data_IF_636942125743
#
_entry.id   IF_636942125743
#
_cell.length_a   1.000
_cell.length_b   1.000
_cell.length_c   1.000
_cell.angle_alpha   90.00
_cell.angle_beta   90.00
_cell.angle_gamma   90.00
#
_symmetry.space_group_name_H-M   'P 1'
#
loop_
_entity.id
_entity.type
_entity.pdbx_description
1 polymer ?
#
# COMPACT_ATOMS: atom_id res chain seq x y z
N UNK A 1 23.65 9.47 -29.36
CA UNK A 1 23.72 8.56 -27.74
C UNK A 1 22.49 8.07 -27.13
N UNK A 2 21.77 7.01 -27.64
CA UNK A 2 20.33 6.65 -26.80
C UNK A 2 20.58 6.63 -25.58
N UNK A 3 19.70 7.42 -25.26
CA UNK A 3 19.32 7.26 -23.47
C UNK A 3 18.85 5.94 -23.16
N UNK A 4 19.58 4.76 -22.47
CA UNK A 4 18.84 3.83 -21.89
C UNK A 4 18.36 4.43 -21.17
N UNK A 5 16.54 3.97 -21.11
CA UNK A 5 16.04 4.39 -20.33
C UNK A 5 15.79 3.46 -19.41
N UNK A 6 16.27 3.66 -18.06
CA UNK A 6 15.72 2.87 -17.09
C UNK A 6 14.73 2.37 -16.82
N UNK A 7 14.13 1.35 -17.59
CA UNK A 7 12.45 0.89 -17.17
C UNK A 7 12.85 0.21 -16.12
N UNK A 8 11.83 0.84 -15.23
CA UNK A 8 11.50 -0.07 -13.92
C UNK A 8 10.72 -1.59 -14.19
N UNK A 9 10.60 -2.43 -14.04
CA UNK A 9 9.86 -3.61 -14.53
C UNK A 9 9.02 -3.54 -12.92
N UNK A 10 7.90 -4.28 -13.38
CA UNK A 10 7.06 -4.24 -12.19
C UNK A 10 6.38 -5.94 -12.19
N UNK A 11 6.69 -6.36 -11.12
CA UNK A 11 5.87 -8.74 -11.49
C UNK A 11 4.83 -8.37 -9.83
N UNK A 12 3.71 -8.42 -10.94
CA UNK A 12 2.16 -8.11 -9.82
C UNK A 12 2.08 -9.30 -9.20
N UNK A 13 1.98 -9.71 -7.46
CA UNK A 13 2.20 -10.67 -6.69
C UNK A 13 0.65 -10.74 -6.09
N UNK A 14 -0.05 -9.66 -5.38
CA UNK A 14 -1.27 -9.70 -5.16
C UNK A 14 -2.15 -8.54 -5.22
N UNK A 15 -3.55 -8.54 -5.18
CA UNK A 15 -4.36 -7.21 -5.81
C UNK A 15 -5.86 -7.60 -4.69
N UNK A 16 -5.87 -6.99 -4.14
CA UNK A 16 -7.35 -7.01 -3.30
C UNK A 16 -8.25 -5.74 -2.95
N UNK A 17 -9.40 -5.51 -3.67
CA UNK A 17 -10.21 -4.73 -4.01
C UNK A 17 -11.34 -4.68 -2.95
N UNK A 18 -12.10 -3.97 -1.62
CA UNK A 18 -12.90 -3.54 -0.89
C UNK A 18 -13.73 -2.68 -1.32
N UNK A 19 -15.47 -2.59 -1.91
CA UNK A 19 -15.99 -1.55 -2.56
C UNK A 19 -17.14 -1.19 -2.07
N UNK A 20 -16.78 -0.34 -1.82
CA UNK A 20 -18.04 0.85 -1.05
C UNK A 20 -17.79 2.46 -1.80
N UNK A 21 -18.42 3.33 -0.95
CA UNK A 21 -18.34 4.58 -1.51
C UNK A 21 -17.16 4.98 -1.87
N UNK A 22 -16.06 4.57 -1.34
CA UNK A 22 -14.79 4.56 -1.19
C UNK A 22 -14.38 3.42 -1.40
N UNK A 23 -13.58 3.10 -2.69
CA UNK A 23 -12.85 2.07 -2.85
C UNK A 23 -11.64 1.89 -2.17
N UNK A 24 -11.04 1.29 -1.93
CA UNK A 24 -9.53 0.29 -0.84
C UNK A 24 -9.10 -0.43 -1.62
N UNK A 25 -8.46 -0.32 -2.74
CA UNK A 25 -6.99 -1.29 -3.09
C UNK A 25 -6.00 -1.25 -2.56
N UNK A 26 -5.98 -2.73 -2.52
CA UNK A 26 -4.47 -2.96 -1.97
C UNK A 26 -3.58 -3.63 -3.72
N UNK A 27 -2.35 -2.92 -3.81
CA UNK A 27 -1.74 -3.69 -4.95
C UNK A 27 -0.58 -3.77 -4.43
N UNK A 28 0.22 -5.36 -4.60
CA UNK A 28 1.51 -5.69 -4.52
C UNK A 28 2.01 -5.95 -5.32
N UNK A 29 3.39 -5.79 -5.49
CA UNK A 29 3.77 -5.97 -6.92
C UNK A 29 5.65 -6.21 -6.19
N UNK A 30 6.79 -6.76 -6.57
CA UNK A 30 7.92 -6.55 -6.68
C UNK A 30 8.45 -5.45 -8.21
N UNK A 31 9.28 -4.41 -7.68
CA UNK A 31 9.49 -3.48 -8.62
C UNK A 31 11.57 -3.73 -8.40
N UNK A 32 11.90 -3.29 -9.71
CA UNK A 32 13.26 -3.55 -10.12
C UNK A 32 13.99 -2.53 -11.90
N UNK A 33 14.73 -2.18 -11.05
CA UNK A 33 15.26 -1.60 -12.69
C UNK A 33 15.75 -2.69 -13.66
N UNK A 34 15.62 -2.22 -14.88
CA UNK A 34 16.30 -3.21 -15.78
C UNK A 34 17.83 -2.38 -16.09
N UNK A 35 18.75 -3.62 -16.00
CA UNK A 35 20.46 -3.38 -16.25
C UNK A 35 21.02 -2.32 -15.20
N UNK A 36 20.16 -2.45 -13.86
CA UNK A 36 21.06 -2.06 -12.62
C UNK A 36 21.41 -3.44 -12.03
N UNK A 37 22.11 -3.47 -10.60
CA UNK A 37 22.11 -4.56 -9.39
C UNK A 37 20.90 -5.03 -9.43
N UNK A 38 20.59 -6.48 -9.67
CA UNK A 38 19.41 -7.26 -9.64
C UNK A 38 18.92 -7.04 -8.07
N UNK A 39 19.01 -5.92 -7.45
CA UNK A 39 18.00 -6.57 -6.16
C UNK A 39 16.23 -5.51 -6.77
N UNK A 40 15.44 -6.50 -6.21
CA UNK A 40 13.92 -5.99 -6.32
C UNK A 40 13.55 -5.19 -5.02
N UNK A 41 12.81 -4.46 -5.30
CA UNK A 41 11.80 -4.09 -3.92
C UNK A 41 10.64 -4.62 -3.95
N UNK A 42 10.00 -4.90 -2.45
CA UNK A 42 8.80 -4.94 -2.71
C UNK A 42 8.05 -3.65 -2.44
N UNK A 43 6.75 -3.36 -3.34
CA UNK A 43 6.27 -2.13 -3.52
C UNK A 43 4.84 -2.44 -3.25
N UNK A 44 4.06 -1.68 -2.11
CA UNK A 44 2.46 -2.04 -1.95
C UNK A 44 2.01 -0.61 -2.26
N UNK A 45 0.88 -0.70 -2.89
CA UNK A 45 0.19 0.64 -2.80
C UNK A 45 -0.81 0.61 -2.34
N UNK A 46 -1.24 1.01 -1.23
CA UNK A 46 -2.50 1.26 -0.51
C UNK A 46 -3.13 2.58 -1.72
N UNK A 47 -4.44 2.39 -1.71
CA UNK A 47 -5.17 3.08 -2.96
C UNK A 47 -6.64 3.61 -2.43
N UNK A 48 -7.15 5.02 -2.36
CA UNK A 48 -8.32 5.36 -2.05
C UNK A 48 -8.88 5.58 -3.15
N UNK A 49 -10.56 5.20 -4.00
CA UNK A 49 -10.62 5.71 -5.24
C UNK A 49 -12.02 5.65 -4.78
N UNK A 50 -12.21 7.83 -4.50
CA UNK A 50 -13.55 8.11 -4.45
C UNK A 50 -14.56 7.75 -5.48
N UNK A 51 -15.92 7.89 -5.32
CA UNK A 51 -16.99 7.80 -6.33
C UNK A 51 -17.53 8.64 -6.96
N UNK A 52 -17.55 8.57 -8.26
CA UNK A 52 -17.90 9.30 -9.21
C UNK A 52 -19.49 9.73 -9.08
N UNK A 53 -19.88 11.01 -9.27
CA UNK A 53 -21.88 10.99 -9.38
C UNK A 53 -22.24 9.96 -10.12
N UNK A 54 -21.77 8.71 -11.26
CA UNK A 54 -21.98 8.33 -12.32
C UNK A 54 -21.97 6.89 -11.30
N UNK A 55 -21.55 6.84 -10.41
CA UNK A 55 -21.59 5.12 -9.21
C UNK A 55 -20.84 4.45 -10.30
N UNK A 56 -19.38 5.23 -10.57
CA UNK A 56 -17.77 4.67 -10.99
C UNK A 56 -17.05 4.86 -9.82
N UNK A 57 -15.73 4.19 -10.12
CA UNK A 57 -14.39 5.06 -8.79
C UNK A 57 -13.61 5.95 -10.06
N UNK A 58 -13.25 6.86 -9.54
CA UNK A 58 -12.47 7.79 -10.29
C UNK A 58 -10.99 7.36 -9.74
N UNK A 59 -10.14 6.87 -11.23
CA UNK A 59 -9.17 6.54 -11.23
C UNK A 59 -8.58 7.92 -11.04
N UNK A 60 -8.69 9.08 -11.60
CA UNK A 60 -8.00 10.10 -11.84
C UNK A 60 -7.62 10.30 -10.53
N UNK A 61 -8.47 10.70 -9.34
CA UNK A 61 -8.65 11.18 -8.29
C UNK A 61 -7.82 10.34 -7.03
N UNK A 62 -7.53 9.14 -7.74
CA UNK A 62 -7.35 8.38 -6.32
C UNK A 62 -6.31 8.88 -5.42
N UNK A 63 -6.53 8.63 -4.12
CA UNK A 63 -5.23 8.77 -3.41
C UNK A 63 -4.15 7.49 -2.89
N UNK A 64 -2.60 7.64 -3.13
CA UNK A 64 -2.17 6.34 -3.32
C UNK A 64 -1.25 6.52 -2.56
N UNK A 65 -0.54 5.53 -1.40
CA UNK A 65 0.20 5.79 -0.73
C UNK A 65 1.41 4.50 -0.87
N UNK A 66 2.57 4.44 -0.85
CA UNK A 66 3.46 3.14 -0.88
C UNK A 66 3.80 2.53 0.54
N UNK A 67 3.97 1.21 0.09
CA UNK A 67 4.09 0.52 1.69
C UNK A 67 4.73 -0.58 1.25
N UNK A 68 6.19 -1.09 2.05
CA UNK A 68 6.51 -2.57 1.77
C UNK A 68 5.73 -3.49 2.89
N UNK A 69 6.13 -4.83 2.71
CA UNK A 69 5.45 -5.92 3.31
C UNK A 69 5.47 -5.49 4.91
N UNK A 70 6.80 -5.20 5.47
CA UNK A 70 6.38 -4.81 7.12
C UNK A 70 5.93 -3.95 7.35
N UNK A 71 5.69 -2.40 6.63
CA UNK A 71 4.84 -1.59 6.79
C UNK A 71 3.72 -1.83 6.46
N UNK A 72 3.22 -2.98 5.89
CA UNK A 72 1.86 -3.38 5.21
C UNK A 72 1.89 -4.25 7.03
N UNK A 73 2.24 -5.07 7.33
CA UNK A 73 1.91 -6.05 8.91
C UNK A 73 2.06 -4.91 9.67
N UNK A 74 2.52 -3.98 9.88
CA UNK A 74 2.45 -2.85 10.76
C UNK A 74 0.92 -2.42 10.85
N UNK A 75 0.27 -1.86 9.76
CA UNK A 75 -1.15 -1.46 9.51
C UNK A 75 -2.19 -3.06 9.84
N UNK A 76 -1.81 -3.70 9.32
CA UNK A 76 -3.00 -4.91 9.60
C UNK A 76 -2.82 -5.02 11.21
N UNK A 77 -1.69 -4.91 12.29
CA UNK A 77 -1.47 -4.89 13.52
C UNK A 77 -2.45 -3.87 14.10
N UNK A 78 -2.01 -2.57 13.83
CA UNK A 78 -2.64 -1.62 13.90
C UNK A 78 -4.31 -1.59 13.89
N UNK A 79 -4.94 -2.04 13.41
CA UNK A 79 -6.13 -2.46 12.23
C UNK A 79 -6.46 -3.37 13.73
N UNK A 80 -6.11 -4.16 14.26
CA UNK A 80 -6.24 -5.91 15.07
C UNK A 80 -6.65 -4.64 16.33
N UNK A 81 -5.82 -3.99 17.05
CA UNK A 81 -5.74 -2.83 17.96
C UNK A 81 -6.55 -1.84 18.25
N UNK A 82 -6.91 -1.10 16.93
CA UNK A 82 -8.14 -0.27 17.04
C UNK A 82 -9.58 -1.12 17.31
N UNK A 83 -9.86 -2.67 16.80
CA UNK A 83 -10.82 -3.50 16.55
C UNK A 83 -10.50 -3.94 18.35
N UNK A 84 -9.67 -3.59 19.04
CA UNK A 84 -9.57 -4.37 20.57
C UNK A 84 -9.93 -3.56 21.02
N UNK A 85 -9.27 -2.35 21.30
CA UNK A 85 -9.27 -0.90 22.38
C UNK A 85 -10.00 0.37 21.74
N UNK A 86 -10.37 -0.24 20.91
CA UNK A 86 -11.09 0.97 19.93
C UNK A 86 -10.63 2.65 19.95
N UNK A 87 -9.19 2.27 19.84
CA UNK A 87 -8.04 3.46 19.81
C UNK A 87 -6.74 2.97 19.32
N UNK A 88 -6.14 3.88 18.64
CA UNK A 88 -4.62 3.72 18.25
C UNK A 88 -4.12 5.20 18.15
N UNK A 89 -2.57 4.90 17.85
CA UNK A 89 -1.75 6.25 17.25
C UNK A 89 -1.53 5.63 16.32
N UNK A 90 -2.09 4.97 15.52
CA UNK A 90 -1.47 4.41 14.09
C UNK A 90 -0.98 5.59 13.11
N UNK A 91 -0.32 6.11 12.64
CA UNK A 91 0.09 6.99 11.55
C UNK A 91 0.95 6.61 10.72
N UNK A 92 0.97 6.74 9.76
CA UNK A 92 1.57 6.72 8.57
C UNK A 92 2.31 7.95 7.55
N UNK A 93 3.18 8.44 7.37
CA UNK A 93 3.78 9.51 6.46
C UNK A 93 4.13 8.80 5.36
N UNK A 94 4.00 9.44 3.97
CA UNK A 94 5.10 9.30 3.08
C UNK A 94 5.19 10.89 2.47
N UNK A 95 6.30 11.39 2.22
CA UNK A 95 6.80 12.14 1.14
C UNK A 95 7.09 12.33 0.17
N UNK A 96 6.70 12.33 -0.74
CA UNK A 96 7.58 11.81 -1.93
C UNK A 96 8.69 12.56 -2.45
N UNK A 97 8.64 13.71 -1.69
CA UNK A 97 9.54 15.10 -2.51
C UNK A 97 10.39 15.07 -0.47
N UNK A 98 10.90 14.34 0.04
CA UNK A 98 12.21 14.16 1.40
C UNK A 98 12.98 15.50 1.33
N UNK A 99 13.20 15.67 -0.27
CA UNK A 99 14.29 16.91 -0.34
C UNK A 99 13.46 18.09 -0.78
N UNK A 100 12.51 18.49 -1.19
CA UNK A 100 11.78 19.65 -0.91
C UNK A 100 11.01 20.01 -0.14
N UNK A 101 10.76 21.57 -0.04
CA UNK A 101 10.12 21.99 0.70
C UNK A 101 8.11 21.95 0.38
N UNK A 102 8.11 21.71 -0.43
CA UNK A 102 6.80 21.61 -1.38
C UNK A 102 6.32 20.51 -1.51
N UNK A 103 6.34 19.22 -1.16
CA UNK A 103 5.93 17.99 -0.62
C UNK A 103 4.71 17.87 -0.98
N UNK A 104 4.06 16.59 -1.76
CA UNK A 104 2.78 15.98 -1.19
C UNK A 104 2.30 15.24 -0.07
N UNK A 105 2.85 16.09 1.08
CA UNK A 105 2.67 15.26 1.98
C UNK A 105 1.79 14.74 2.30
N UNK A 106 1.45 12.62 2.43
CA UNK A 106 0.11 12.11 3.03
C UNK A 106 0.13 11.76 4.39
N UNK A 107 -1.02 11.53 4.74
CA UNK A 107 -0.69 10.90 6.17
C UNK A 107 -1.96 10.03 6.12
N UNK A 108 -1.70 8.51 6.37
CA UNK A 108 -2.75 7.23 6.62
C UNK A 108 -2.78 7.75 8.46
N UNK A 109 -4.25 7.51 8.47
CA UNK A 109 -4.27 7.65 9.93
C UNK A 109 -5.55 6.04 9.77
N UNK A 110 -5.99 5.75 10.76
CA UNK A 110 -6.80 4.91 10.99
C UNK A 110 -7.58 5.19 12.90
N UNK A 111 -8.75 5.02 12.84
CA UNK A 111 -9.64 5.63 13.43
C UNK A 111 -10.85 4.79 13.96
N UNK A 112 -11.65 5.01 14.81
CA UNK A 112 -12.93 4.90 15.36
C UNK A 112 -13.94 6.22 14.75
N UNK A 113 -14.74 6.34 13.46
CA UNK A 113 -15.65 7.36 13.75
C UNK A 113 -17.05 7.36 14.62
N UNK A 114 -17.12 6.31 15.13
CA UNK A 114 -18.54 6.57 16.35
C UNK A 114 -17.81 4.73 17.27
N UNK A 115 -19.12 4.24 17.60
CA UNK A 115 -18.33 2.79 18.45
C UNK A 115 -18.83 1.72 17.85
N UNK A 116 -18.96 2.05 16.42
CA UNK A 116 -19.01 0.66 15.62
C UNK A 116 -18.74 0.44 14.22
N UNK A 117 -17.84 1.86 14.11
CA UNK A 117 -17.38 1.84 12.72
C UNK A 117 -15.82 2.50 12.86
N UNK A 118 -15.27 1.59 11.95
CA UNK A 118 -13.43 1.66 11.58
C UNK A 118 -13.43 2.33 10.22
N UNK A 119 -12.24 3.49 10.39
CA UNK A 119 -11.96 4.20 9.24
C UNK A 119 -10.76 4.28 9.01
N UNK A 120 -10.45 4.14 7.56
CA UNK A 120 -9.10 4.50 7.21
C UNK A 120 -8.87 5.63 6.64
N UNK A 121 -8.34 6.49 6.91
CA UNK A 121 -8.20 7.85 6.33
C UNK A 121 -6.71 8.14 5.69
N UNK A 122 -6.84 8.58 4.26
CA UNK A 122 -5.64 9.12 3.65
C UNK A 122 -6.02 10.69 3.21
N UNK A 123 -5.22 11.55 4.12
CA UNK A 123 -4.95 12.87 3.91
C UNK A 123 -3.92 13.09 2.74
N UNK A 124 -4.30 14.63 2.13
CA UNK A 124 -3.17 15.50 1.58
C UNK A 124 -3.00 16.15 2.26
N UNK A 125 -1.93 17.21 2.44
CA UNK A 125 -1.51 18.35 3.41
C UNK A 125 -1.86 19.39 2.03
N UNK A 126 -2.59 20.07 2.74
CA UNK A 126 -3.88 21.27 1.63
C UNK A 126 -4.83 21.19 1.27
N UNK A 127 -4.73 19.57 0.94
CA UNK A 127 -6.31 18.82 0.22
C UNK A 127 -7.38 18.08 1.09
N UNK A 128 -8.55 18.19 0.72
CA UNK A 128 -9.19 16.69 1.67
C UNK A 128 -8.86 15.60 1.52
N UNK A 129 -8.94 15.34 2.24
CA UNK A 129 -8.68 14.03 2.74
C UNK A 129 -9.56 12.59 1.71
N UNK A 130 -9.48 11.32 1.95
CA UNK A 130 -10.50 10.30 1.53
C UNK A 130 -10.25 9.39 2.41
N UNK A 131 -11.43 8.84 2.88
CA UNK A 131 -11.78 7.73 3.74
C UNK A 131 -12.50 6.41 3.00
N UNK A 132 -12.08 5.36 4.10
CA UNK A 132 -13.31 4.15 3.76
C UNK A 132 -13.60 3.82 5.24
N UNK A 133 -15.34 3.54 5.14
CA UNK A 133 -15.62 3.00 6.27
C UNK A 133 -16.05 1.10 6.63
N UNK A 134 -15.64 0.11 7.57
CA UNK A 134 -15.73 -1.08 7.52
C UNK A 134 -16.78 -1.00 9.59
N UNK A 135 -17.64 -1.83 9.00
CA UNK A 135 -18.02 -2.55 10.25
C UNK A 135 -16.86 -3.58 11.34
N UNK A 136 -17.34 -3.75 12.18
CA UNK A 136 -16.42 -5.08 12.95
C UNK A 136 -15.68 -6.10 12.37
N UNK A 137 -16.96 -6.53 11.46
CA UNK A 137 -16.23 -8.23 10.94
C UNK A 137 -15.29 -7.63 9.36
N UNK A 138 -15.90 -6.52 9.02
CA UNK A 138 -14.75 -6.24 7.84
C UNK A 138 -13.71 -5.70 8.21
N UNK A 139 -13.64 -4.98 9.39
CA UNK A 139 -12.03 -4.30 9.49
C UNK A 139 -11.06 -5.62 9.98
N UNK A 140 -11.64 -6.63 10.57
CA UNK A 140 -11.16 -7.89 11.03
C UNK A 140 -10.69 -8.92 10.02
N UNK A 141 -11.44 -8.90 8.60
CA UNK A 141 -11.22 -9.51 7.70
C UNK A 141 -10.05 -9.04 6.81
N UNK A 142 -10.09 -7.07 7.00
CA UNK A 142 -9.70 -6.25 5.92
C UNK A 142 -8.04 -6.36 6.88
N UNK A 143 -7.87 -6.85 8.05
CA UNK A 143 -6.50 -7.37 8.69
C UNK A 143 -5.52 -8.62 8.31
N UNK A 144 -6.60 -9.56 8.38
CA UNK A 144 -6.34 -10.69 7.94
C UNK A 144 -5.92 -10.44 6.01
N UNK A 145 -6.63 -10.14 5.58
CA UNK A 145 -6.30 -9.55 4.24
C UNK A 145 -4.76 -9.56 4.15
N UNK A 146 -4.82 -8.22 4.91
CA UNK A 146 -3.19 -7.58 4.91
C UNK A 146 -2.30 -8.35 5.31
N UNK A 147 -2.40 -8.90 6.02
CA UNK A 147 -1.27 -9.66 6.74
C UNK A 147 -1.34 -10.87 6.11
N UNK A 148 -1.89 -11.51 4.84
CA UNK A 148 -1.66 -12.42 4.05
C UNK A 148 -1.18 -11.64 2.51
N UNK A 149 -1.48 -10.70 2.26
CA UNK A 149 -0.64 -10.30 1.24
C UNK A 149 0.91 -9.19 1.36
N UNK A 150 0.86 -9.15 2.78
CA UNK A 150 2.55 -9.36 3.43
C UNK A 150 3.25 -10.55 3.22
N UNK A 151 2.89 -11.38 3.84
CA UNK A 151 3.17 -12.86 3.80
C UNK A 151 3.77 -13.21 2.38
N UNK A 152 2.39 -13.51 1.43
CA UNK A 152 2.78 -13.69 0.30
C UNK A 152 3.88 -12.87 -0.80
N UNK A 153 4.07 -11.52 -0.38
CA UNK A 153 4.80 -10.90 -0.71
C UNK A 153 6.57 -11.09 -0.74
N UNK A 154 6.30 -10.89 0.96
CA UNK A 154 8.10 -11.68 1.79
C UNK A 154 8.59 -12.82 0.70
N UNK A 155 7.32 -13.55 0.71
CA UNK A 155 7.81 -15.67 0.51
C UNK A 155 8.05 -15.25 -0.84
N UNK A 156 7.37 -14.64 -1.94
CA UNK A 156 7.72 -13.93 -3.52
C UNK A 156 9.30 -13.24 -3.88
N UNK A 157 9.36 -12.09 -2.69
CA UNK A 157 10.16 -11.56 -2.99
C UNK A 157 11.29 -12.47 -2.34
N UNK A 158 11.72 -13.09 -1.23
CA UNK A 158 12.81 -13.87 -1.17
C UNK A 158 13.16 -14.87 -1.66
N UNK A 159 11.91 -15.97 -2.69
CA UNK A 159 12.07 -16.37 -3.70
C UNK A 159 12.99 -16.42 -4.89
N UNK A 160 12.42 -14.61 -5.83
CA UNK A 160 13.03 -14.22 -6.15
C UNK A 160 13.95 -13.81 -6.43
N UNK A 161 14.92 -13.22 -5.02
CA UNK A 161 16.02 -12.80 -4.97
C UNK A 161 16.97 -14.04 -4.61
N UNK A 162 16.62 -15.34 -4.31
CA UNK A 162 17.21 -16.61 -4.34
C UNK A 162 18.03 -16.85 -5.71
N UNK A 163 16.39 -16.61 -6.60
CA UNK A 163 16.19 -17.40 -7.93
C UNK A 163 18.19 -16.33 -8.35
N UNK A 164 17.58 -14.91 -8.52
CA UNK A 164 18.11 -14.28 -8.87
C UNK A 164 19.89 -14.21 -8.77
N UNK A 165 20.26 -14.89 -7.26
CA UNK A 165 21.34 -14.95 -6.76
C UNK A 165 22.18 -16.35 -7.55
N UNK A 166 21.54 -17.54 -7.67
CA UNK A 166 21.39 -18.78 -8.40
C UNK A 166 21.98 -18.11 -9.86
N UNK A 167 21.18 -17.33 -10.52
CA UNK A 167 21.77 -17.01 -11.99
C UNK A 167 22.85 -16.14 -12.05
N UNK A 168 22.92 -15.25 -10.88
CA UNK A 168 24.65 -14.60 -10.84
C UNK A 168 25.88 -15.56 -10.84
N UNK A 169 25.47 -16.47 -9.70
CA UNK A 169 26.62 -17.56 -9.31
C UNK A 169 27.10 -18.70 -10.67
N UNK A 170 26.09 -18.70 -11.29
CA UNK A 170 25.88 -19.81 -12.73
C UNK A 170 26.36 -18.87 -13.44
N UNK A 171 27.28 -17.90 -13.76
CA UNK A 171 27.53 -17.12 -14.73
C UNK A 171 29.07 -16.30 -14.76
N UNK A 172 29.39 -17.08 -13.55
CA UNK A 172 31.02 -16.92 -13.00
C UNK A 172 31.49 -18.35 -13.10
#
# INVERSE_FOLDING_TARGET
MNKIENKTVRIKIAQKAFKKLTMLNINACLEYEKGKAKYAEDVIYIELFPMTPQKTYDSKNKISMKYNSFELRGLAVALKELFQKKETSYVKHTDPSLSSSSGNKKTLSISTRNSTLFSINIAVKGATGIFIEFDKYEIISLAQCIEKIADEVDTFHYNYQQYIDKQLRSKK
#
